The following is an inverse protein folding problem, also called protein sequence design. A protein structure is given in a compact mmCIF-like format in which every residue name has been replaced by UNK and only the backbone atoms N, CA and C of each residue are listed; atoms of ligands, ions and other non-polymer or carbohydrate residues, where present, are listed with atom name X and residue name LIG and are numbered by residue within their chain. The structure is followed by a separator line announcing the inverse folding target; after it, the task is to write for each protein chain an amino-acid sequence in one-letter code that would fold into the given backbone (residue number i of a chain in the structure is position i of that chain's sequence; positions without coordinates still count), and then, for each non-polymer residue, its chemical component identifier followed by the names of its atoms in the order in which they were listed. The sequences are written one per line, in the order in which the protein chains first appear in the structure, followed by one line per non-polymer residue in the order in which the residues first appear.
data_IF_428416744667
#
_entry.id   IF_428416744667
#
_cell.length_a   1.000
_cell.length_b   1.000
_cell.length_c   1.000
_cell.angle_alpha   90.00
_cell.angle_beta   90.00
_cell.angle_gamma   90.00
#
_symmetry.space_group_name_H-M   'P 1'
#
loop_
_entity.id
_entity.type
_entity.pdbx_description
1 polymer ?
#
# COMPACT_ATOMS: atom_id res chain seq x y z
N UNK A 1 18.66 8.26 -12.99
CA UNK A 1 18.15 7.72 -13.43
C UNK A 1 16.79 8.11 -14.39
N UNK A 2 16.55 7.94 -15.20
CA UNK A 2 15.20 9.17 -15.93
C UNK A 2 14.22 8.39 -16.03
N UNK A 3 14.07 6.83 -15.44
CA UNK A 3 12.85 6.10 -15.56
C UNK A 3 13.00 5.26 -14.87
N UNK A 4 12.28 5.00 -13.69
CA UNK A 4 11.97 3.81 -12.46
C UNK A 4 10.25 2.98 -12.88
N UNK A 5 10.75 2.08 -13.20
CA UNK A 5 9.52 1.09 -13.26
C UNK A 5 9.51 0.18 -12.03
N UNK A 6 8.43 -0.03 -10.76
CA UNK A 6 8.45 -0.96 -10.04
C UNK A 6 6.91 -1.41 -10.19
N UNK A 7 7.11 -2.95 -9.80
CA UNK A 7 5.89 -3.63 -9.28
C UNK A 7 5.60 -3.44 -7.92
N UNK A 8 4.46 -4.16 -7.76
CA UNK A 8 3.68 -4.47 -6.52
C UNK A 8 3.37 -5.75 -6.34
N UNK A 9 3.58 -6.71 -5.69
CA UNK A 9 2.84 -7.92 -5.68
C UNK A 9 2.53 -7.60 -4.05
N UNK A 10 1.14 -8.05 -3.91
CA UNK A 10 0.39 -8.07 -3.17
C UNK A 10 -0.66 -9.41 -3.17
N UNK A 11 -1.22 -9.73 -1.51
CA UNK A 11 -1.88 -10.89 -1.61
C UNK A 11 -3.46 -10.88 -2.08
N UNK A 12 -3.85 -9.33 -2.00
CA UNK A 12 -5.38 -8.92 -2.44
C UNK A 12 -5.40 -7.75 -3.62
N UNK A 13 -6.86 -7.85 -4.29
CA UNK A 13 -6.95 -6.64 -5.16
C UNK A 13 -6.99 -5.16 -4.74
N UNK A 14 -7.27 -5.13 -2.97
CA UNK A 14 -7.80 -3.92 -2.59
C UNK A 14 -6.21 -3.67 -1.86
N UNK A 15 -5.15 -4.25 -2.08
CA UNK A 15 -3.86 -4.01 -2.08
C UNK A 15 -3.00 -2.90 -2.95
N UNK A 16 -4.03 -2.79 -3.95
CA UNK A 16 -3.60 -1.77 -5.21
C UNK A 16 -3.90 -0.35 -4.87
N UNK A 17 -4.45 -0.10 -3.76
CA UNK A 17 -4.73 0.84 -2.87
C UNK A 17 -3.27 1.58 -2.67
N UNK A 18 -1.84 0.91 -2.57
CA UNK A 18 -0.83 1.33 -1.63
C UNK A 18 -0.05 1.87 -3.39
N UNK A 19 -0.48 1.39 -4.35
CA UNK A 19 0.26 2.44 -5.85
C UNK A 19 0.24 3.73 -5.48
N UNK A 20 -0.43 4.43 -4.94
CA UNK A 20 -0.38 6.31 -4.83
C UNK A 20 -0.02 6.27 -3.84
N UNK A 21 0.66 5.80 -2.63
CA UNK A 21 1.23 5.93 -1.43
C UNK A 21 3.05 5.62 -2.09
N UNK A 22 3.02 4.59 -2.76
CA UNK A 22 4.64 3.73 -3.36
C UNK A 22 5.11 4.72 -4.32
N UNK A 23 4.27 5.41 -5.15
CA UNK A 23 4.36 6.15 -6.21
C UNK A 23 5.02 7.83 -5.49
N UNK A 24 3.82 7.96 -4.60
CA UNK A 24 4.74 9.82 -4.37
C UNK A 24 5.71 9.29 -2.72
N UNK A 25 5.90 8.09 -2.23
CA UNK A 25 7.41 7.88 -1.64
C UNK A 25 8.11 7.99 -2.95
N UNK A 26 8.40 7.37 -3.68
CA UNK A 26 9.70 7.09 -5.01
C UNK A 26 9.73 8.55 -5.29
N UNK A 27 8.98 9.39 -6.00
CA UNK A 27 9.09 10.80 -6.05
C UNK A 27 9.69 11.52 -5.00
N UNK A 28 9.27 11.33 -4.05
CA UNK A 28 9.81 12.22 -2.95
C UNK A 28 11.28 12.07 -3.31
N UNK A 29 11.88 11.15 -3.30
CA UNK A 29 13.12 10.69 -3.20
C UNK A 29 13.80 10.61 -4.50
N UNK A 30 13.17 10.21 -5.57
CA UNK A 30 13.95 10.47 -6.80
C UNK A 30 13.62 11.37 -7.73
N UNK A 31 14.00 12.82 -7.18
CA UNK A 31 14.37 13.93 -8.26
C UNK A 31 14.58 13.86 -9.80
N UNK A 32 13.94 14.02 -10.48
CA UNK A 32 13.51 14.21 -11.98
C UNK A 32 13.74 12.37 -13.00
N UNK A 33 12.75 11.75 -11.86
CA UNK A 33 12.48 10.61 -12.54
C UNK A 33 11.06 10.11 -12.65
N UNK A 34 11.35 9.42 -13.68
CA UNK A 34 9.44 9.25 -14.02
C UNK A 34 9.45 7.56 -13.55
N UNK A 35 8.17 7.77 -12.43
CA UNK A 35 7.71 6.37 -12.15
C UNK A 35 6.83 6.32 -12.56
N UNK A 36 7.09 4.33 -13.20
CA UNK A 36 6.08 3.61 -13.59
C UNK A 36 5.83 2.25 -12.83
N UNK A 37 4.28 2.53 -12.40
CA UNK A 37 3.59 1.27 -11.76
C UNK A 37 3.50 0.22 -12.14
N UNK A 38 3.74 -1.27 -11.91
CA UNK A 38 2.43 -2.32 -12.46
C UNK A 38 1.99 -2.71 -10.59
N UNK A 39 1.08 -3.68 -11.27
CA UNK A 39 0.10 -4.64 -9.88
C UNK A 39 0.40 -5.75 -10.33
N UNK A 40 1.42 -6.39 -9.85
CA UNK A 40 1.35 -7.95 -9.38
C UNK A 40 0.14 -8.76 -9.57
N UNK A 41 -1.06 -8.70 -10.67
CA UNK A 41 -2.04 -9.50 -10.58
C UNK A 41 -2.06 -11.48 -10.95
N UNK A 42 -1.75 -11.72 -10.08
CA UNK A 42 -1.14 -13.63 -10.35
C UNK A 42 -3.02 -13.96 -10.24
N UNK A 43 -3.79 -13.42 -10.24
CA UNK A 43 -5.60 -14.27 -9.97
C UNK A 43 -5.82 -15.55 -11.32
N UNK A 44 -5.55 -14.63 -12.41
CA UNK A 44 -6.00 -15.73 -13.49
C UNK A 44 -4.36 -16.78 -13.48
N UNK A 45 -3.60 -16.94 -12.71
CA UNK A 45 -2.56 -17.88 -12.93
C UNK A 45 -2.65 -19.29 -11.85
N UNK A 46 -2.61 -20.48 -12.44
CA UNK A 46 -2.92 -21.50 -11.95
C UNK A 46 -2.82 -21.72 -10.55
N UNK A 47 -3.26 -22.25 -9.54
CA UNK A 47 -2.89 -22.52 -8.06
C UNK A 47 -1.20 -23.23 -7.74
N UNK A 48 -1.51 -24.46 -8.86
CA UNK A 48 0.30 -25.24 -8.57
C UNK A 48 1.21 -24.01 -8.83
N UNK A 49 1.32 -23.18 -9.59
CA UNK A 49 2.34 -22.26 -10.05
C UNK A 49 2.55 -21.44 -9.49
N UNK A 50 1.76 -20.87 -8.13
CA UNK A 50 1.75 -19.90 -7.40
C UNK A 50 1.37 -20.25 -5.78
N UNK A 51 1.64 -21.73 -5.81
CA UNK A 51 1.35 -22.30 -4.21
C UNK A 51 2.11 -21.83 -3.01
N UNK A 52 3.82 -21.56 -3.40
CA UNK A 52 4.11 -21.13 -2.48
C UNK A 52 4.57 -19.29 -2.54
N UNK A 53 4.87 -18.85 -1.82
CA UNK A 53 5.18 -17.58 -1.35
C UNK A 53 6.64 -17.07 -2.52
N UNK A 54 7.49 -17.68 -2.27
CA UNK A 54 8.66 -18.22 -3.73
C UNK A 54 8.43 -18.30 -4.67
N UNK A 55 7.50 -18.68 -5.49
CA UNK A 55 6.70 -19.09 -6.30
C UNK A 55 6.33 -17.83 -6.56
N UNK A 56 5.28 -16.96 -6.26
CA UNK A 56 4.76 -16.01 -6.40
C UNK A 56 5.37 -14.88 -6.44
N UNK A 57 6.32 -14.90 -6.05
CA UNK A 57 7.94 -13.77 -6.06
C UNK A 57 8.51 -14.03 -7.24
N UNK A 58 8.90 -15.50 -7.78
CA UNK A 58 9.30 -15.35 -9.45
C UNK A 58 8.20 -14.83 -10.20
N UNK A 59 6.82 -15.41 -10.10
CA UNK A 59 6.12 -14.72 -11.47
C UNK A 59 6.12 -14.08 -11.44
N UNK A 60 5.90 -12.84 -10.27
CA UNK A 60 5.56 -11.65 -10.48
C UNK A 60 6.76 -11.27 -10.73
N UNK A 61 7.95 -11.36 -10.80
CA UNK A 61 8.84 -10.70 -11.65
C UNK A 61 8.83 -10.90 -13.32
N UNK A 62 8.73 -12.15 -13.35
CA UNK A 62 8.70 -12.89 -14.67
C UNK A 62 7.65 -12.14 -15.83
N UNK A 63 5.99 -12.07 -15.22
CA UNK A 63 5.42 -11.58 -15.69
C UNK A 63 4.96 -9.76 -15.96
N UNK A 64 5.52 -9.39 -14.74
CA UNK A 64 5.91 -8.22 -14.33
C UNK A 64 7.21 -7.29 -14.73
N UNK A 65 8.43 -7.27 -15.70
CA UNK A 65 9.40 -7.08 -15.09
C UNK A 65 9.75 -5.25 -14.23
N UNK A 66 10.46 -5.05 -13.86
CA UNK A 66 10.74 -4.25 -12.58
C UNK A 66 11.60 -3.72 -12.42
N UNK A 67 12.67 -2.55 -12.25
CA UNK A 67 13.70 -2.32 -11.52
C UNK A 67 13.76 -1.98 -10.16
N UNK A 68 12.16 -2.03 -9.22
CA UNK A 68 12.12 -2.57 -8.13
C UNK A 68 11.04 -3.32 -7.85
N UNK A 69 11.25 -4.37 -6.59
CA UNK A 69 9.93 -4.77 -6.41
C UNK A 69 9.53 -4.14 -4.62
N UNK A 70 8.18 -4.20 -5.20
CA UNK A 70 7.42 -3.85 -3.81
C UNK A 70 6.84 -5.50 -3.40
N UNK A 71 6.98 -6.21 -2.06
CA UNK A 71 6.09 -6.74 -2.06
C UNK A 71 5.21 -6.34 0.09
N UNK A 72 3.98 -6.75 -0.39
CA UNK A 72 2.99 -6.17 0.73
C UNK A 72 3.16 -7.49 1.50
N UNK A 73 2.74 -7.61 2.23
CA UNK A 73 1.78 -7.90 3.42
C UNK A 73 1.39 -7.78 4.58
N UNK A 74 0.21 -7.32 5.33
CA UNK A 74 -0.75 -6.74 5.85
C UNK A 74 -0.14 -7.98 7.70
N UNK A 75 0.41 -6.79 8.03
CA UNK A 75 0.56 -7.27 9.25
C UNK A 75 -0.51 -8.29 10.79
N UNK A 76 -2.09 -7.81 10.14
CA UNK A 76 -2.30 -8.52 10.99
C UNK A 76 -2.71 -8.12 12.25
N UNK A 77 -2.27 -9.37 13.05
CA UNK A 77 -2.22 -9.36 14.22
C UNK A 77 -0.64 -9.91 15.06
N UNK A 78 0.04 -10.17 14.02
CA UNK A 78 1.32 -11.02 14.18
C UNK A 78 2.69 -9.26 14.40
N UNK A 79 4.09 -9.35 14.90
CA UNK A 79 4.81 -8.72 14.85
C UNK A 79 4.88 -7.63 13.30
N UNK A 80 5.39 -6.64 13.37
CA UNK A 80 5.67 -6.27 11.94
C UNK A 80 6.80 -7.33 10.91
N UNK A 81 7.73 -7.13 11.99
CA UNK A 81 9.26 -7.81 11.86
C UNK A 81 8.85 -9.46 11.37
N UNK A 82 7.98 -10.51 11.74
CA UNK A 82 7.65 -11.60 11.17
C UNK A 82 7.39 -11.66 10.05
N UNK A 83 6.84 -10.70 9.65
CA UNK A 83 6.16 -10.60 8.10
C UNK A 83 7.48 -10.18 7.33
N UNK A 84 8.09 -9.00 7.62
CA UNK A 84 9.20 -8.82 6.96
C UNK A 84 10.21 -10.01 6.76
N UNK A 85 10.38 -11.11 7.67
CA UNK A 85 11.06 -12.07 7.59
C UNK A 85 10.96 -13.08 6.97
N UNK A 86 9.43 -13.51 6.71
CA UNK A 86 8.51 -14.45 5.95
C UNK A 86 9.07 -13.20 4.27
N UNK A 87 8.54 -12.40 3.66
CA UNK A 87 8.73 -12.10 3.10
C UNK A 87 10.80 -12.15 2.06
N UNK A 88 11.69 -11.85 3.33
CA UNK A 88 12.87 -11.99 3.22
C UNK A 88 13.17 -13.61 2.91
N UNK A 89 12.78 -14.62 3.98
CA UNK A 89 12.81 -15.55 3.15
C UNK A 89 12.16 -16.34 2.25
N UNK A 90 11.28 -15.69 1.96
CA UNK A 90 10.67 -16.02 0.32
C UNK A 90 11.35 -16.08 -0.65
N UNK A 91 11.88 -14.35 -0.81
CA UNK A 91 13.13 -14.06 -1.99
C UNK A 91 14.52 -15.26 -1.59
N UNK A 92 14.87 -15.25 -0.87
CA UNK A 92 15.58 -16.03 -0.39
C UNK A 92 15.82 -17.60 -0.96
N UNK A 93 14.70 -17.88 -0.95
CA UNK A 93 14.22 -19.41 -1.22
C UNK A 93 13.68 -19.05 -2.75
N UNK A 94 13.05 -17.86 -3.28
CA UNK A 94 13.06 -17.70 -5.01
C UNK A 94 14.76 -17.93 -5.52
N UNK A 95 15.75 -17.79 -5.19
CA UNK A 95 17.04 -17.50 -5.30
C UNK A 95 17.50 -16.62 -6.69
N UNK A 96 18.56 -16.82 -7.37
CA UNK A 96 19.02 -15.62 -7.95
C UNK A 96 17.97 -15.50 -9.51
N UNK A 97 17.40 -15.98 -9.62
CA UNK A 97 15.90 -15.69 -10.30
C UNK A 97 15.58 -14.69 -10.18
N UNK A 98 15.41 -13.87 -8.60
CA UNK A 98 14.96 -12.80 -8.34
C UNK A 98 16.06 -11.80 -7.83
N UNK A 99 16.81 -11.18 -8.62
CA UNK A 99 17.75 -10.09 -8.42
C UNK A 99 17.60 -8.80 -8.12
N UNK A 100 16.47 -8.14 -8.65
CA UNK A 100 15.44 -7.33 -8.49
C UNK A 100 15.74 -6.68 -7.43
N UNK A 101 16.45 -5.68 -6.47
CA UNK A 101 15.96 -4.50 -5.43
C UNK A 101 14.42 -4.91 -4.97
N UNK A 102 14.20 -5.38 -3.91
CA UNK A 102 12.93 -5.58 -3.24
C UNK A 102 13.21 -4.69 -1.27
N UNK A 103 11.72 -4.02 -1.39
CA UNK A 103 11.51 -3.39 -0.64
C UNK A 103 9.96 -4.13 0.08
N UNK A 104 10.03 -3.87 1.82
CA UNK A 104 9.22 -5.20 2.03
C UNK A 104 7.79 -3.78 2.44
N UNK A 105 6.79 -3.98 1.97
CA UNK A 105 5.30 -2.91 2.11
C UNK A 105 4.68 -4.01 3.35
N UNK A 106 4.86 -3.42 4.62
CA UNK A 106 4.14 -3.65 5.52
C UNK A 106 3.39 -2.80 6.51
N UNK A 107 2.11 -2.72 6.42
CA UNK A 107 1.54 -1.99 7.34
C UNK A 107 1.23 -2.54 8.85
N UNK A 108 1.09 -1.76 9.61
CA UNK A 108 0.58 -2.69 10.66
C UNK A 108 -0.76 -3.16 11.12
N UNK A 109 -1.44 -3.76 11.17
CA UNK A 109 -3.02 -4.54 11.16
C UNK A 109 -3.48 -4.70 9.91
N UNK A 110 -3.36 -3.23 8.21
CA UNK A 110 -3.59 -3.35 7.52
C UNK A 110 -3.58 -2.08 6.44
N UNK A 111 -3.41 -2.25 5.48
CA UNK A 111 -2.90 -0.84 4.52
C UNK A 111 -4.28 0.13 4.85
N UNK A 112 -5.41 -0.41 4.87
CA UNK A 112 -6.34 0.70 5.44
C UNK A 112 -6.16 1.58 6.54
N UNK A 113 -4.92 1.57 7.25
CA UNK A 113 -4.75 2.44 7.92
C UNK A 113 -3.89 3.38 7.63
N UNK A 114 -3.09 3.42 6.62
CA UNK A 114 -2.50 4.50 6.08
C UNK A 114 -3.34 5.21 5.23
N UNK A 115 -4.86 5.09 4.79
CA UNK A 115 -5.81 5.86 4.45
C UNK A 115 -6.75 7.15 5.58
N UNK A 116 -6.58 6.75 6.21
CA UNK A 116 -7.33 7.44 7.54
C UNK A 116 -6.84 8.47 7.83
N UNK A 117 -6.36 9.54 7.66
CA UNK A 117 -5.20 10.66 8.32
C UNK A 117 -6.18 11.41 6.55
N UNK A 118 -6.30 11.65 5.64
CA UNK A 118 -7.09 12.92 4.93
C UNK A 118 -8.58 12.99 5.18
N UNK A 119 -9.37 14.04 5.66
CA UNK A 119 -10.63 14.10 5.46
C UNK A 119 -10.92 14.11 4.17
N UNK A 120 -10.37 15.71 3.13
CA UNK A 120 -10.82 15.64 2.23
C UNK A 120 -10.89 14.40 1.31
N UNK A 121 -9.79 13.90 1.22
CA UNK A 121 -9.73 12.38 0.26
C UNK A 121 -10.82 12.02 0.54
N UNK A 122 -11.57 11.38 1.85
CA UNK A 122 -12.81 10.67 2.16
C UNK A 122 -13.78 10.96 1.61
N UNK A 123 -14.05 12.46 1.35
CA UNK A 123 -15.30 13.55 1.23
C UNK A 123 -15.37 13.63 -0.41
N UNK A 124 -14.23 13.49 -0.72
CA UNK A 124 -14.34 13.25 -1.90
C UNK A 124 -14.46 11.71 -2.79
N UNK A 125 -13.83 10.73 -1.93
CA UNK A 125 -13.80 9.49 -2.39
C UNK A 125 -15.27 9.40 -2.18
N UNK A 126 -15.86 9.75 -1.13
CA UNK A 126 -17.46 9.47 -0.93
C UNK A 126 -18.36 9.95 -1.58
N UNK A 127 -17.91 10.73 -2.59
CA UNK A 127 -18.76 11.53 -3.70
C UNK A 127 -19.45 12.49 -2.73
N UNK A 128 -18.90 13.31 -1.75
CA UNK A 128 -19.56 14.63 -1.32
C UNK A 128 -18.41 15.64 -0.50
N UNK A 129 -17.53 16.37 -1.67
CA UNK A 129 -16.62 17.02 -1.06
C UNK A 129 -16.84 18.26 -0.01
N UNK A 130 -17.97 18.50 -0.49
CA UNK A 130 -18.30 19.88 0.79
C UNK A 130 -19.16 19.38 1.45
N UNK A 131 -19.36 18.32 2.02
CA UNK A 131 -20.04 17.66 3.39
C UNK A 131 -19.59 18.14 4.35
N UNK A 132 -20.27 18.95 5.26
CA UNK A 132 -20.04 19.35 6.63
C UNK A 132 -20.24 19.06 7.43
N UNK A 133 -20.87 17.86 7.76
CA UNK A 133 -20.71 16.35 8.99
C UNK A 133 -19.24 16.56 9.61
N UNK A 134 -18.87 16.52 10.85
CA UNK A 134 -17.44 16.61 11.71
C UNK A 134 -17.45 15.04 11.31
N UNK A 135 -16.17 14.37 10.72
CA UNK A 135 -15.69 13.31 10.62
C UNK A 135 -14.48 13.14 11.82
N UNK A 136 -14.86 12.23 12.50
CA UNK A 136 -13.61 12.22 13.71
C UNK A 136 -12.70 11.24 13.18
N UNK A 137 -11.74 11.60 12.51
CA UNK A 137 -9.86 10.96 12.53
C UNK A 137 -9.79 10.25 13.36
N UNK A 138 -8.55 9.18 13.51
CA UNK A 138 -7.87 8.94 14.53
C UNK A 138 -6.71 10.17 14.48
N UNK A 139 -5.40 9.66 15.84
CA UNK A 139 -4.81 9.87 15.76
C UNK A 139 -3.88 9.12 15.04
N UNK A 140 -3.06 9.42 14.04
CA UNK A 140 -2.11 8.96 13.00
C UNK A 140 -1.08 8.16 14.32
N UNK A 141 -0.77 8.68 15.53
CA UNK A 141 0.01 7.87 16.40
C UNK A 141 -0.28 6.90 17.01
N UNK A 142 -1.63 6.79 16.87
CA UNK A 142 -2.43 5.61 17.55
C UNK A 142 -2.46 4.50 17.00
N UNK A 143 -2.68 4.79 15.09
CA UNK A 143 -3.59 4.15 14.53
C UNK A 143 -3.26 2.72 14.24
N UNK A 144 -1.95 2.63 14.20
CA UNK A 144 -1.29 0.93 14.42
C UNK A 144 -1.59 0.58 15.84
N UNK A 145 -2.24 1.18 16.85
CA UNK A 145 -2.63 -0.05 17.50
C UNK A 145 -4.24 -0.13 17.61
N UNK A 146 -5.14 0.72 16.54
CA UNK A 146 -6.55 -0.03 16.36
C UNK A 146 -6.51 -1.20 15.71
N UNK A 147 -7.47 -1.78 16.38
CA UNK A 147 -7.40 -3.65 16.02
C UNK A 147 -8.08 -3.52 14.67
N UNK A 148 -9.00 -2.72 14.11
CA UNK A 148 -9.63 -2.65 12.77
C UNK A 148 -9.69 -1.29 11.67
N UNK A 149 -8.68 -1.47 11.21
CA UNK A 149 -8.58 0.46 10.43
C UNK A 149 -9.23 -0.37 9.31
N UNK A 150 -9.78 -1.01 9.20
CA UNK A 150 -11.11 -1.32 7.60
C UNK A 150 -12.71 -1.05 8.42
N UNK A 151 -12.75 -1.38 9.45
CA UNK A 151 -14.10 -1.38 9.54
C UNK A 151 -14.32 0.36 9.94
N UNK A 152 -13.14 0.98 10.83
CA UNK A 152 -13.04 1.91 10.92
C UNK A 152 -13.30 3.17 9.14
N UNK A 153 -12.48 2.67 8.36
CA UNK A 153 -12.49 3.37 7.23
C UNK A 153 -13.81 3.48 6.57
N UNK A 154 -14.43 2.34 6.65
CA UNK A 154 -15.68 1.97 6.10
C UNK A 154 -16.43 2.56 6.81
N UNK A 155 -16.65 3.18 8.01
CA UNK A 155 -17.89 3.83 8.79
C UNK A 155 -17.68 5.21 8.65
N UNK A 156 -15.83 5.88 8.23
CA UNK A 156 -15.93 7.00 7.66
C UNK A 156 -16.20 7.21 6.56
N UNK A 157 -16.23 6.81 5.76
CA UNK A 157 -16.71 6.91 4.28
C UNK A 157 -17.77 6.83 4.27
N UNK A 158 -18.69 5.73 4.62
CA UNK A 158 -20.18 5.87 5.35
C UNK A 158 -20.44 7.48 5.89
N UNK A 159 -20.00 7.87 6.73
CA UNK A 159 -20.50 9.37 7.64
C UNK A 159 -20.14 10.07 6.60
N UNK A 160 -18.87 10.26 5.97
CA UNK A 160 -18.14 11.33 4.28
C UNK A 160 -19.28 11.38 3.77
N UNK A 161 -20.29 9.92 3.42
CA UNK A 161 -21.15 10.70 2.64
C UNK A 161 -22.49 11.48 2.49
N UNK A 162 -22.73 11.56 3.67
CA UNK A 162 -23.85 12.47 3.97
C UNK A 162 -25.36 11.42 3.40
N UNK A 163 -25.39 10.80 3.16
CA UNK A 163 -26.35 9.72 3.28
C UNK A 163 -26.78 9.13 4.05
N UNK A 164 -28.35 9.30 4.46
CA UNK A 164 -29.33 8.72 5.62
C UNK A 164 -28.79 7.01 5.45
N UNK A 165 -29.46 6.13 6.61
CA UNK A 165 -28.91 5.35 7.02
C UNK A 165 -29.29 4.14 6.02
N UNK A 166 -30.53 3.89 5.24
CA UNK A 166 -31.21 3.14 4.06
C UNK A 166 -29.93 3.31 2.91
N UNK A 167 -29.59 4.26 2.54
CA UNK A 167 -28.81 4.71 1.52
C UNK A 167 -27.16 4.63 1.99
N UNK A 168 -26.87 4.47 2.95
CA UNK A 168 -25.63 3.88 3.47
C UNK A 168 -25.48 2.72 3.41
N UNK A 169 -26.53 1.73 3.62
CA UNK A 169 -26.45 0.45 3.47
C UNK A 169 -26.29 -0.02 2.17
N UNK A 170 -26.36 0.53 1.52
CA UNK A 170 -26.46 0.14 -0.61
C UNK A 170 -24.88 0.96 -0.80
N UNK A 171 -24.23 1.78 0.19
CA UNK A 171 -22.97 2.09 -0.53
C UNK A 171 -21.76 0.70 -0.63
N UNK A 172 -21.48 0.86 -1.77
CA UNK A 172 -20.24 0.00 -1.63
C UNK A 172 -19.17 0.69 -1.39
N UNK A 173 -18.83 0.44 0.09
CA UNK A 173 -17.95 0.61 0.39
C UNK A 173 -16.36 0.37 -0.05
N UNK A 174 -16.43 -0.82 -0.34
CA UNK A 174 -15.04 -1.34 -0.81
C UNK A 174 -14.78 -0.66 -1.93
N UNK A 175 -15.20 -0.28 -3.15
CA UNK A 175 -15.00 0.21 -4.00
C UNK A 175 -14.37 1.59 -4.05
N UNK A 176 -14.94 2.36 -2.88
CA UNK A 176 -14.62 3.81 -2.41
C UNK A 176 -12.58 3.90 -1.80
N UNK A 177 -12.00 2.19 -1.48
CA UNK A 177 -10.95 2.50 -0.53
C UNK A 177 -9.94 3.07 -1.52
N UNK A 178 -9.77 2.37 -2.51
CA UNK A 178 -9.19 2.98 -3.97
C UNK A 178 -8.49 4.38 -4.19
N UNK A 179 -10.19 4.91 -4.19
CA UNK A 179 -10.35 6.47 -4.60
C UNK A 179 -10.09 7.30 -3.38
N UNK A 180 -10.27 6.71 -2.18
CA UNK A 180 -9.46 7.61 -1.17
C UNK A 180 -8.23 7.38 -1.63
N UNK A 181 -6.91 6.72 -1.55
CA UNK A 181 -5.85 6.85 -1.98
C UNK A 181 -5.52 7.61 -2.93
N UNK A 182 -6.02 7.43 -4.62
CA UNK A 182 -6.14 8.40 -5.46
C UNK A 182 -6.19 9.87 -5.14
N UNK A 183 -7.35 10.24 -3.99
CA UNK A 183 -7.57 11.45 -3.69
C UNK A 183 -6.54 11.84 -2.92
N UNK A 184 -5.09 11.62 -2.51
CA UNK A 184 -4.40 12.05 -1.51
C UNK A 184 -3.20 12.51 -2.04
N UNK A 185 -2.81 13.72 -2.02
CA UNK A 185 -1.78 14.44 -2.80
C UNK A 185 -0.54 14.39 -2.18
N UNK A 186 -0.83 14.00 -1.17
CA UNK A 186 0.61 14.11 0.27
C UNK A 186 0.78 13.23 1.22
N UNK A 187 0.98 12.57 1.36
CA UNK A 187 1.56 11.23 2.13
C UNK A 187 2.29 11.47 3.44
N UNK A 188 3.25 12.90 3.26
CA UNK A 188 4.10 13.07 4.47
C UNK A 188 3.65 12.72 6.11
N UNK A 189 2.53 12.77 6.37
CA UNK A 189 1.81 12.58 7.38
C UNK A 189 2.04 11.18 7.94
N UNK A 190 2.35 10.21 7.09
CA UNK A 190 2.37 9.08 7.41
C UNK A 190 3.74 8.87 8.09
N UNK A 191 4.30 9.48 7.97
CA UNK A 191 5.80 9.29 8.60
C UNK A 191 5.88 9.43 10.47
N UNK A 192 4.62 9.80 10.66
CA UNK A 192 4.30 9.89 11.93
C UNK A 192 4.07 8.20 12.48
N UNK A 193 3.53 7.42 11.50
CA UNK A 193 3.91 6.05 12.08
C UNK A 193 4.93 4.86 11.52
N UNK A 194 5.14 4.35 12.58
CA UNK A 194 6.50 3.64 12.75
C UNK A 194 6.73 2.87 11.31
N UNK A 195 5.36 2.02 10.92
CA UNK A 195 5.65 1.02 9.74
C UNK A 195 6.11 1.88 8.40
N UNK A 196 5.30 2.80 8.40
CA UNK A 196 5.59 4.07 7.11
C UNK A 196 6.74 4.35 7.19
N UNK A 197 7.41 4.32 8.33
CA UNK A 197 9.05 5.14 8.38
C UNK A 197 10.10 4.14 8.03
N UNK A 198 9.50 2.85 8.76
CA UNK A 198 10.44 1.62 8.46
C UNK A 198 10.47 1.57 6.91
N UNK A 199 9.38 1.51 5.78
CA UNK A 199 9.27 1.38 4.55
C UNK A 199 10.03 2.58 3.53
N UNK A 200 10.03 3.84 4.63
CA UNK A 200 10.63 4.49 3.59
C UNK A 200 12.27 4.30 3.82
N UNK A 201 12.70 4.44 5.34
CA UNK A 201 14.04 4.19 5.60
C UNK A 201 14.87 2.92 4.60
N UNK A 202 13.60 1.95 4.68
CA UNK A 202 14.56 0.66 4.15
C UNK A 202 14.27 1.21 2.24
N UNK A 203 13.39 1.76 1.92
CA UNK A 203 13.89 2.51 0.61
C UNK A 203 14.74 2.93 -0.31
N UNK A 204 14.94 4.12 1.27
CA UNK A 204 16.19 5.05 0.80
C UNK A 204 17.57 3.79 0.97
N UNK A 205 17.66 3.04 1.83
CA UNK A 205 18.74 2.35 1.94
C UNK A 205 18.95 1.83 -0.13
N UNK A 206 17.95 0.65 -0.13
CA UNK A 206 17.61 0.62 -1.63
C UNK A 206 18.14 1.41 -2.75
N UNK A 207 17.57 2.58 -2.68
CA UNK A 207 18.05 3.70 -3.81
C UNK A 207 19.84 4.41 -3.90
N UNK A 208 20.31 4.28 -2.46
CA UNK A 208 21.73 3.95 -1.83
C UNK A 208 22.54 3.09 -2.87
N UNK A 209 22.47 1.88 -2.47
CA UNK A 209 22.77 0.92 -2.69
C UNK A 209 22.59 0.31 -4.12
N UNK A 210 21.66 1.15 -4.84
CA UNK A 210 21.27 1.01 -6.54
C UNK A 210 22.29 2.38 -7.16
N UNK A 211 22.83 3.30 -6.36
CA UNK A 211 23.22 4.54 -7.01
C UNK A 211 22.21 5.05 -7.57
N UNK A 212 21.25 5.08 -7.25
CA UNK A 212 20.23 5.91 -8.44
C UNK A 212 20.19 7.75 -7.55
N UNK A 213 19.87 8.67 -8.44
CA UNK A 213 20.30 9.48 -7.81
C UNK A 213 19.14 10.00 -6.96
N UNK A 214 19.93 10.51 -6.00
CA UNK A 214 18.78 11.38 -4.67
C UNK A 214 19.20 12.76 -5.38
#
# INVERSE_FOLDING_TARGET
MKELRYTLLSDGSSDSALIPVLTWLLQTHLVDCAIQHEWADLRGVPKSLKDTFSKRIKLAVELYPCELLFIHRDAEKEPRQKRVDEIRKAKEEAGESVSVPTVCVVPVRMTEAWLLFNETALRRAAANPNGKHPLQLPDLTKLEDKPDPKELLYKLLGEASGLGSHRRKKLRVEELVHRVAEFIDDFASLRAMPAFKALEDELKQVIQQQGWCL
#
